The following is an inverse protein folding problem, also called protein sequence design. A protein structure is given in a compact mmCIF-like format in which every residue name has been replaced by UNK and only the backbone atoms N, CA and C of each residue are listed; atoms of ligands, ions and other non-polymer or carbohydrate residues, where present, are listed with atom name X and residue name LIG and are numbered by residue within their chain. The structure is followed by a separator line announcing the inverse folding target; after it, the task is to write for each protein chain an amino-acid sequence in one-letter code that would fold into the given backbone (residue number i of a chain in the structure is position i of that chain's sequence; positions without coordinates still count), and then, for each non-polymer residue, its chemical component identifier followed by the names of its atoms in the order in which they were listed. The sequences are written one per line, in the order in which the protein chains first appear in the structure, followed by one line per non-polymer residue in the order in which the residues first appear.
data_IF_320484429278
#
_entry.id   IF_320484429278
#
_cell.length_a   1.000
_cell.length_b   1.000
_cell.length_c   1.000
_cell.angle_alpha   90.00
_cell.angle_beta   90.00
_cell.angle_gamma   90.00
#
_symmetry.space_group_name_H-M   'P 1'
#
loop_
_entity.id
_entity.type
_entity.pdbx_description
1 polymer ?
#
# COMPACT_ATOMS: atom_id res chain seq x y z
N UNK A 1 -21.90 -14.43 60.97
CA UNK A 1 -20.40 -14.77 60.86
C UNK A 1 -19.81 -13.84 59.38
N UNK A 2 -19.51 -12.77 59.72
CA UNK A 2 -18.44 -12.00 58.45
C UNK A 2 -16.91 -12.41 58.97
N UNK A 3 -16.53 -13.22 58.31
CA UNK A 3 -15.00 -13.65 57.95
C UNK A 3 -14.44 -13.28 57.02
N UNK A 4 -13.96 -11.78 56.60
CA UNK A 4 -13.55 -10.95 55.93
C UNK A 4 -12.10 -10.82 56.49
N UNK A 5 -11.56 -12.06 56.30
CA UNK A 5 -9.48 -12.03 56.19
C UNK A 5 -9.13 -11.04 55.42
N UNK A 6 -8.50 -9.87 56.23
CA UNK A 6 -7.03 -9.35 55.79
C UNK A 6 -7.14 -9.04 54.56
N UNK A 7 -6.76 -8.44 53.76
CA UNK A 7 -5.80 -7.27 53.31
C UNK A 7 -4.34 -7.54 53.26
N UNK A 8 -3.95 -8.40 52.72
CA UNK A 8 -2.53 -8.54 52.23
C UNK A 8 -2.29 -7.49 51.11
N UNK A 9 -1.75 -7.11 51.67
CA UNK A 9 -1.00 -5.60 50.62
C UNK A 9 0.19 -6.70 49.83
N UNK A 10 0.35 -6.24 48.53
CA UNK A 10 1.56 -5.69 48.37
C UNK A 10 1.36 -4.71 47.21
N UNK A 11 1.78 -3.68 47.37
CA UNK A 11 1.74 -2.18 46.86
C UNK A 11 2.79 -2.33 45.90
N UNK A 12 2.26 -2.57 44.52
CA UNK A 12 2.87 -2.40 43.41
C UNK A 12 3.08 -0.58 43.41
N UNK A 13 4.12 -0.52 44.15
CA UNK A 13 4.67 1.47 44.29
C UNK A 13 4.22 2.07 43.28
N UNK A 14 3.15 3.01 43.07
CA UNK A 14 2.59 3.86 42.08
C UNK A 14 3.62 4.38 40.83
N UNK A 15 4.70 4.53 41.49
CA UNK A 15 5.79 4.73 40.35
C UNK A 15 6.40 3.65 39.86
N UNK A 16 6.43 2.33 39.97
CA UNK A 16 6.43 0.59 39.13
C UNK A 16 5.19 0.71 38.43
N UNK A 17 3.96 0.94 38.61
CA UNK A 17 2.99 0.59 37.43
C UNK A 17 3.05 2.24 36.46
N UNK A 18 3.32 3.23 36.74
CA UNK A 18 3.71 4.36 35.75
C UNK A 18 4.76 4.17 35.13
N UNK A 19 6.13 2.99 35.42
CA UNK A 19 7.05 2.72 34.71
C UNK A 19 6.94 2.02 33.67
N UNK A 20 6.02 1.07 34.06
CA UNK A 20 5.32 -0.12 32.74
C UNK A 20 4.27 0.73 32.07
N UNK A 21 3.76 1.75 32.54
CA UNK A 21 2.77 2.31 32.02
C UNK A 21 3.62 2.82 30.34
N UNK A 22 4.70 3.85 30.83
CA UNK A 22 5.08 4.44 29.87
C UNK A 22 6.15 3.53 29.04
N UNK A 23 7.04 2.87 29.93
CA UNK A 23 7.74 1.54 28.78
C UNK A 23 6.40 1.04 27.61
N UNK A 24 5.38 0.93 27.88
CA UNK A 24 4.60 0.15 27.13
C UNK A 24 3.95 1.06 25.83
N UNK A 25 3.97 2.14 26.61
CA UNK A 25 3.27 3.48 25.42
C UNK A 25 4.90 4.10 24.41
N UNK A 26 6.02 4.00 25.19
CA UNK A 26 6.87 4.04 24.42
C UNK A 26 7.46 2.57 23.20
N UNK A 27 7.27 1.57 23.72
CA UNK A 27 7.26 0.13 22.83
C UNK A 27 6.34 0.12 21.73
N UNK A 28 5.30 0.74 22.28
CA UNK A 28 3.88 0.87 20.79
C UNK A 28 4.58 2.06 19.90
N UNK A 29 4.59 3.23 20.46
CA UNK A 29 5.05 4.24 19.52
C UNK A 29 6.39 4.03 19.05
N UNK A 30 7.39 3.23 19.39
CA UNK A 30 8.69 2.40 18.00
C UNK A 30 8.00 1.63 17.30
N UNK A 31 6.98 0.96 18.14
CA UNK A 31 6.82 -0.51 16.94
C UNK A 31 5.60 0.25 16.03
N UNK A 32 4.92 1.26 16.20
CA UNK A 32 4.00 2.29 15.27
C UNK A 32 4.84 3.11 14.77
N UNK A 33 6.10 3.73 14.68
CA UNK A 33 7.06 4.18 13.90
C UNK A 33 7.97 3.44 13.06
N UNK A 34 8.41 1.94 13.18
CA UNK A 34 8.83 1.35 12.76
C UNK A 34 7.68 0.67 11.57
N UNK A 35 6.71 -0.10 11.95
CA UNK A 35 5.76 0.06 11.02
C UNK A 35 5.36 0.65 9.61
N UNK A 36 5.24 2.06 9.78
CA UNK A 36 4.99 3.52 8.93
C UNK A 36 6.54 3.36 8.41
N UNK A 37 7.48 2.98 8.87
CA UNK A 37 8.51 3.00 7.38
C UNK A 37 8.52 1.70 6.53
N UNK A 38 8.48 0.61 6.88
CA UNK A 38 8.38 -0.34 6.00
C UNK A 38 7.14 -0.02 4.71
N UNK A 39 6.60 0.62 4.25
CA UNK A 39 5.29 0.70 3.82
C UNK A 39 6.26 1.99 2.45
N UNK A 40 7.04 0.97 1.13
CA UNK A 40 7.58 1.62 0.10
C UNK A 40 7.56 0.45 -0.75
N UNK A 41 6.21 0.43 -1.21
CA UNK A 41 5.68 -0.07 -3.03
C UNK A 41 6.48 0.71 -3.70
N UNK A 42 7.55 0.25 -4.69
CA UNK A 42 8.03 0.99 -5.48
C UNK A 42 7.34 0.87 -6.74
N UNK A 43 6.95 2.25 -7.62
CA UNK A 43 5.78 2.21 -8.23
C UNK A 43 6.74 2.10 -9.47
N UNK A 44 6.05 0.76 -10.11
CA UNK A 44 6.43 0.57 -11.74
C UNK A 44 6.42 1.18 -13.21
N UNK A 45 7.26 2.61 -13.10
CA UNK A 45 7.39 2.98 -13.94
C UNK A 45 7.55 2.24 -15.17
N UNK A 46 6.71 2.46 -16.73
CA UNK A 46 7.23 1.51 -17.60
C UNK A 46 7.04 3.00 -18.83
N UNK A 47 8.03 3.52 -18.94
CA UNK A 47 8.14 5.03 -20.16
C UNK A 47 7.41 4.63 -21.52
N UNK A 48 6.68 4.88 -21.51
CA UNK A 48 6.09 4.90 -22.87
C UNK A 48 5.79 6.87 -23.43
N UNK A 49 5.80 6.99 -25.11
CA UNK A 49 5.47 8.09 -25.32
C UNK A 49 3.81 8.31 -26.13
N UNK A 50 2.83 8.55 -25.92
CA UNK A 50 1.85 9.09 -26.57
C UNK A 50 1.96 10.79 -27.04
N UNK A 51 0.90 10.11 -28.53
CA UNK A 51 0.69 11.31 -29.55
C UNK A 51 -0.60 10.51 -30.02
N UNK A 52 -1.11 12.07 -31.09
CA UNK A 52 -2.59 11.88 -31.43
C UNK A 52 -2.07 12.26 -33.10
N UNK A 53 -2.16 11.56 -33.96
CA UNK A 53 -1.70 12.01 -34.97
C UNK A 53 -3.96 12.79 -35.87
N UNK A 54 -3.21 13.28 -37.00
CA UNK A 54 -3.99 14.40 -37.65
C UNK A 54 -5.59 13.87 -37.91
N UNK A 55 -5.25 12.59 -38.21
CA UNK A 55 -6.40 11.80 -38.51
C UNK A 55 -7.39 11.44 -37.12
N UNK A 56 -6.87 11.36 -35.83
CA UNK A 56 -7.21 11.19 -34.68
C UNK A 56 -6.92 9.94 -34.33
N UNK A 57 -5.86 9.18 -35.12
CA UNK A 57 -5.86 8.01 -34.17
C UNK A 57 -4.29 8.02 -32.85
N UNK A 58 -4.49 7.44 -31.82
CA UNK A 58 -3.72 7.48 -30.69
C UNK A 58 -2.65 6.27 -30.88
N UNK A 59 -1.34 7.04 -31.15
CA UNK A 59 -0.13 6.00 -30.82
C UNK A 59 0.65 6.08 -29.53
N UNK A 60 0.69 4.54 -29.53
CA UNK A 60 1.55 4.89 -28.27
C UNK A 60 2.86 4.30 -28.06
N UNK A 61 4.09 4.43 -28.43
CA UNK A 61 5.61 4.01 -28.43
C UNK A 61 5.92 3.79 -27.09
N UNK A 62 6.46 2.28 -26.92
CA UNK A 62 7.39 1.69 -25.95
C UNK A 62 8.65 1.64 -26.43
N UNK A 63 9.94 2.16 -26.19
CA UNK A 63 11.45 1.50 -26.60
C UNK A 63 11.76 0.85 -25.59
N UNK A 64 11.97 -0.41 -26.01
CA UNK A 64 13.35 -0.89 -25.61
C UNK A 64 14.70 -1.10 -26.30
N UNK A 65 15.69 -0.57 -25.59
CA UNK A 65 16.65 -1.02 -26.27
C UNK A 65 17.51 -2.30 -26.03
N UNK A 66 16.69 -3.36 -24.95
CA UNK A 66 17.52 -4.78 -25.12
C UNK A 66 17.44 -6.15 -26.05
N UNK A 67 16.80 -5.18 -26.48
CA UNK A 67 16.09 -6.54 -28.10
C UNK A 67 15.84 -5.55 -29.49
N UNK A 68 16.35 -6.08 -30.30
CA UNK A 68 16.14 -5.62 -31.77
C UNK A 68 15.09 -6.50 -32.47
N UNK A 69 14.04 -5.91 -31.83
CA UNK A 69 12.88 -6.48 -31.89
C UNK A 69 11.72 -5.69 -31.97
N UNK A 70 10.46 -5.35 -33.31
CA UNK A 70 9.41 -4.62 -33.23
C UNK A 70 8.21 -5.40 -33.19
N UNK A 71 6.98 -4.82 -32.43
CA UNK A 71 5.74 -5.50 -32.32
C UNK A 71 4.88 -4.33 -32.63
N UNK A 72 3.81 -4.51 -33.76
CA UNK A 72 3.15 -3.44 -33.55
C UNK A 72 1.66 -4.13 -33.20
N UNK A 73 0.63 -3.39 -32.88
CA UNK A 73 -1.08 -3.61 -32.90
C UNK A 73 -1.80 -3.12 -32.90
N UNK A 74 -2.89 -3.21 -33.59
CA UNK A 74 -3.73 -2.25 -33.88
C UNK A 74 -5.06 -2.88 -33.00
N UNK A 75 -5.77 -1.35 -32.86
CA UNK A 75 -6.70 -1.54 -31.66
C UNK A 75 -8.09 -0.67 -32.33
N UNK A 76 -8.98 -1.62 -32.65
CA UNK A 76 -10.87 -0.82 -32.81
C UNK A 76 -10.88 -0.66 -31.49
N UNK A 77 -11.98 0.10 -31.43
CA UNK A 77 -13.17 0.55 -30.56
C UNK A 77 -14.11 -0.16 -30.91
N UNK A 78 -14.32 -0.99 -31.33
CA UNK A 78 -15.46 -1.73 -32.16
C UNK A 78 -15.54 -3.54 -31.62
N UNK A 79 -16.59 -3.55 -31.44
CA UNK A 79 -16.95 -5.65 -31.03
C UNK A 79 -17.95 -6.23 -30.71
N UNK A 80 -18.53 -7.13 -30.68
CA UNK A 80 -20.24 -7.67 -30.70
C UNK A 80 -21.61 -6.57 -30.20
N UNK A 81 -21.11 -6.03 -29.28
CA UNK A 81 -21.74 -4.71 -28.85
C UNK A 81 -22.62 -3.66 -29.68
N UNK A 82 -21.39 -3.40 -30.59
CA UNK A 82 -21.87 -2.86 -32.24
C UNK A 82 -22.28 -3.20 -33.37
N UNK A 83 -22.94 -4.47 -32.95
CA UNK A 83 -23.67 -5.09 -34.17
C UNK A 83 -25.03 -4.62 -33.98
N UNK A 84 -25.74 -4.54 -35.58
CA UNK A 84 -26.87 -4.74 -35.42
C UNK A 84 -28.09 -5.53 -35.03
N UNK A 85 -29.06 -5.56 -34.78
CA UNK A 85 -29.70 -6.42 -34.53
C UNK A 85 -30.29 -7.49 -35.75
N UNK A 86 -30.13 -8.88 -35.79
CA UNK A 86 -30.40 -9.66 -36.99
C UNK A 86 -32.08 -10.05 -36.85
#
# INVERSE_FOLDING_TARGET
MQGNKKSKSEGINMNHLILTKIRDNIIFALCFLFFVGLSKAGDIEIPYEKFVLDNGLTVIIHEDPKAPIVAVNIWYHVGSKNENPG
#
